data_IF_653624297917
#
_entry.id   IF_653624297917
#
_cell.length_a   1.000
_cell.length_b   1.000
_cell.length_c   1.000
_cell.angle_alpha   90.00
_cell.angle_beta   90.00
_cell.angle_gamma   90.00
#
_symmetry.space_group_name_H-M   'P 1'
#
loop_
_entity.id
_entity.type
_entity.pdbx_description
1 polymer ?
#
# COMPACT_ATOMS: atom_id res chain seq x y z
N UNK A 1 -24.27 -17.18 -4.96
CA UNK A 1 -23.27 -17.63 -3.41
C UNK A 1 -23.08 -16.68 -2.46
N UNK A 2 -22.52 -15.72 -2.78
CA UNK A 2 -23.27 -13.96 -1.96
C UNK A 2 -24.35 -13.21 -2.60
N UNK A 3 -25.19 -12.49 -2.06
CA UNK A 3 -25.78 -11.17 -2.73
C UNK A 3 -25.21 -10.35 -1.82
N UNK A 4 -24.45 -9.60 -1.11
CA UNK A 4 -24.36 -8.45 -0.29
C UNK A 4 -22.57 -8.48 0.47
N UNK A 5 -22.35 -7.62 0.49
CA UNK A 5 -20.75 -8.00 1.86
C UNK A 5 -21.64 -7.54 2.64
N UNK A 6 -20.69 -7.67 4.14
CA UNK A 6 -20.96 -7.73 5.42
C UNK A 6 -21.07 -6.31 5.86
N UNK A 7 -20.43 -5.46 5.24
CA UNK A 7 -19.68 -4.07 5.98
C UNK A 7 -20.66 -3.07 4.90
N UNK A 8 -21.50 -3.74 3.83
CA UNK A 8 -22.65 -2.50 3.36
C UNK A 8 -24.04 -2.87 3.73
N UNK A 9 -24.34 -3.61 4.38
CA UNK A 9 -26.14 -4.44 5.08
C UNK A 9 -25.86 -2.83 6.14
N UNK A 10 -27.23 -2.66 5.99
CA UNK A 10 -27.68 -1.37 6.87
C UNK A 10 -29.47 -1.95 7.55
N UNK A 11 -29.74 -0.87 8.30
CA UNK A 11 -30.66 -0.41 8.64
C UNK A 11 -31.73 -0.58 7.61
N UNK A 12 -31.72 0.48 6.67
CA UNK A 12 -33.02 -0.28 5.55
C UNK A 12 -33.12 -1.59 5.03
N UNK A 13 -32.24 -2.65 5.16
CA UNK A 13 -32.21 -3.98 4.87
C UNK A 13 -32.43 -4.71 5.55
N UNK A 14 -33.44 -3.98 7.06
CA UNK A 14 -34.07 -5.08 7.53
C UNK A 14 -35.29 -5.94 7.37
N UNK A 15 -35.53 -6.95 7.89
CA UNK A 15 -36.59 -8.00 6.80
C UNK A 15 -36.34 -8.67 6.05
N UNK A 16 -35.01 -8.16 5.01
CA UNK A 16 -34.36 -8.69 3.68
C UNK A 16 -33.76 -10.15 4.72
N UNK A 17 -33.72 -11.50 3.22
CA UNK A 17 -32.69 -12.82 3.70
C UNK A 17 -31.81 -12.44 2.19
N UNK A 18 -30.95 -12.13 3.03
CA UNK A 18 -28.97 -12.07 2.50
C UNK A 18 -28.53 -12.91 2.47
N UNK A 19 -27.32 -13.72 1.49
CA UNK A 19 -26.65 -14.61 1.73
C UNK A 19 -25.48 -13.45 1.66
N UNK A 20 -24.52 -13.67 2.79
CA UNK A 20 -23.03 -13.58 2.95
C UNK A 20 -22.21 -13.96 3.23
N UNK A 21 -20.59 -14.22 2.50
CA UNK A 21 -19.69 -14.99 2.78
C UNK A 21 -18.28 -14.17 2.82
N UNK A 22 -17.50 -14.62 3.89
CA UNK A 22 -16.58 -14.46 4.47
C UNK A 22 -15.50 -15.28 5.74
N UNK A 23 -15.02 -14.39 6.45
CA UNK A 23 -14.22 -15.11 7.05
C UNK A 23 -15.04 -15.13 9.11
N UNK A 24 -14.90 -15.91 9.56
CA UNK A 24 -14.88 -16.22 11.31
C UNK A 24 -14.04 -14.98 11.78
N UNK A 25 -14.15 -13.89 12.22
CA UNK A 25 -13.35 -12.57 13.11
C UNK A 25 -13.13 -12.93 14.16
N UNK A 26 -14.16 -13.73 14.84
CA UNK A 26 -14.66 -13.80 16.67
C UNK A 26 -15.95 -14.61 16.51
N UNK A 27 -15.86 -15.34 17.23
CA UNK A 27 -17.14 -16.11 18.06
C UNK A 27 -17.23 -16.18 19.61
N UNK A 28 -18.21 -15.86 19.85
CA UNK A 28 -18.25 -15.62 21.24
C UNK A 28 -20.00 -16.47 21.36
N UNK A 29 -19.62 -17.52 22.78
CA UNK A 29 -20.26 -18.25 22.89
C UNK A 29 -21.19 -17.96 24.64
N UNK A 30 -22.31 -17.86 24.49
CA UNK A 30 -23.07 -17.30 25.98
C UNK A 30 -24.06 -18.52 26.27
N UNK A 31 -23.71 -19.65 25.51
CA UNK A 31 -24.40 -20.92 25.94
C UNK A 31 -26.13 -21.07 25.53
N UNK A 32 -26.97 -19.72 25.47
CA UNK A 32 -27.96 -19.95 25.16
C UNK A 32 -27.79 -19.12 23.90
N UNK A 33 -27.19 -18.77 22.85
CA UNK A 33 -27.00 -17.75 21.44
C UNK A 33 -25.51 -17.86 21.63
N UNK A 34 -25.25 -18.34 20.56
CA UNK A 34 -24.26 -17.90 19.98
C UNK A 34 -23.82 -16.54 18.65
N UNK A 35 -23.10 -16.04 19.04
CA UNK A 35 -22.66 -14.71 17.99
C UNK A 35 -21.45 -15.14 17.52
N UNK A 36 -21.02 -14.59 16.15
CA UNK A 36 -20.20 -15.04 15.16
C UNK A 36 -19.68 -13.70 14.47
N UNK A 37 -18.92 -13.00 14.34
CA UNK A 37 -18.48 -11.74 13.85
C UNK A 37 -18.13 -12.39 12.23
N UNK A 38 -18.80 -12.02 11.03
CA UNK A 38 -18.07 -12.38 10.09
C UNK A 38 -17.60 -11.31 9.29
N UNK A 39 -16.38 -11.45 8.97
CA UNK A 39 -15.62 -10.18 8.13
C UNK A 39 -15.65 -10.75 6.49
N UNK A 40 -15.13 -9.27 5.59
CA UNK A 40 -15.02 -9.05 4.48
C UNK A 40 -14.03 -8.27 4.43
N UNK A 41 -14.33 -7.62 3.02
CA UNK A 41 -13.51 -6.69 2.49
C UNK A 41 -13.89 -5.66 2.86
N UNK A 42 -15.34 -5.55 3.13
CA UNK A 42 -15.98 -4.38 3.42
C UNK A 42 -16.63 -4.01 4.68
N UNK A 43 -16.14 -4.94 5.92
CA UNK A 43 -16.33 -4.63 7.10
C UNK A 43 -16.63 -5.57 7.88
N UNK A 44 -17.25 -6.18 8.90
CA UNK A 44 -18.32 -6.63 9.90
C UNK A 44 -19.22 -7.07 10.02
N UNK A 45 -20.13 -8.37 10.35
CA UNK A 45 -21.15 -8.26 10.56
C UNK A 45 -21.60 -9.69 11.62
N UNK A 46 -22.46 -9.10 12.47
CA UNK A 46 -22.58 -9.47 13.41
C UNK A 46 -23.73 -10.99 12.91
N UNK A 47 -23.63 -12.57 13.16
CA UNK A 47 -24.60 -13.53 12.70
C UNK A 47 -24.82 -13.84 14.16
N UNK A 48 -26.31 -14.13 14.27
CA UNK A 48 -26.69 -14.94 15.27
C UNK A 48 -27.20 -16.45 15.39
N UNK A 49 -27.10 -17.02 15.81
CA UNK A 49 -27.33 -18.68 15.95
C UNK A 49 -28.18 -18.93 17.37
N UNK A 50 -29.37 -19.17 17.02
CA UNK A 50 -30.41 -19.42 18.15
C UNK A 50 -30.95 -20.85 17.89
N UNK A 51 -30.72 -21.23 19.60
CA UNK A 51 -30.71 -22.43 20.01
C UNK A 51 -32.34 -23.25 19.65
N UNK A 52 -33.03 -22.91 19.22
CA UNK A 52 -34.29 -23.35 18.57
C UNK A 52 -33.95 -24.19 17.17
N UNK A 53 -32.93 -23.71 16.06
CA UNK A 53 -32.63 -24.63 15.50
C UNK A 53 -31.25 -25.30 15.67
N UNK A 54 -31.53 -26.29 16.18
CA UNK A 54 -30.46 -26.99 16.96
C UNK A 54 -29.19 -27.67 16.09
N UNK A 55 -29.76 -28.18 14.31
CA UNK A 55 -28.54 -28.39 14.02
C UNK A 55 -27.63 -27.19 13.65
N UNK A 56 -28.20 -26.39 13.11
CA UNK A 56 -27.22 -25.13 13.31
C UNK A 56 -26.36 -24.48 14.22
N UNK A 57 -27.12 -24.70 15.42
CA UNK A 57 -26.66 -24.22 16.39
C UNK A 57 -25.27 -25.56 16.89
N UNK A 58 -25.37 -26.35 16.68
CA UNK A 58 -24.72 -27.42 16.63
C UNK A 58 -23.16 -27.65 15.92
N UNK A 59 -23.66 -26.90 14.56
CA UNK A 59 -22.38 -26.43 13.75
C UNK A 59 -21.42 -25.30 14.28
N UNK A 60 -22.39 -24.57 14.72
CA UNK A 60 -21.95 -22.81 15.43
C UNK A 60 -20.92 -23.16 16.40
N UNK A 61 -21.38 -23.95 16.85
CA UNK A 61 -20.53 -24.64 18.35
C UNK A 61 -18.94 -24.95 17.51
N UNK A 62 -18.66 -25.61 16.54
CA UNK A 62 -17.60 -25.89 15.91
C UNK A 62 -16.97 -24.96 15.10
N UNK A 63 -17.45 -24.28 14.91
CA UNK A 63 -16.65 -22.83 14.16
C UNK A 63 -15.21 -21.97 15.40
N UNK A 64 -14.49 -21.84 14.67
CA UNK A 64 -13.33 -21.49 15.31
C UNK A 64 -13.08 -20.09 14.17
N UNK A 65 -11.93 -19.51 14.88
CA UNK A 65 -11.63 -18.40 14.40
C UNK A 65 -11.16 -18.55 12.50
N UNK A 66 -11.16 -17.56 11.77
CA UNK A 66 -10.67 -17.95 10.47
C UNK A 66 -11.39 -18.62 9.76
N UNK A 67 -12.29 -19.91 10.03
CA UNK A 67 -13.30 -20.29 9.32
C UNK A 67 -13.62 -19.69 8.21
N UNK A 68 -13.58 -20.22 6.91
CA UNK A 68 -14.62 -19.30 5.57
C UNK A 68 -16.07 -19.90 5.69
N UNK A 69 -17.28 -19.12 5.92
CA UNK A 69 -18.44 -19.26 5.43
C UNK A 69 -18.90 -18.91 4.46
N UNK A 70 -20.59 -18.73 4.10
CA UNK A 70 -21.10 -18.74 3.64
C UNK A 70 -22.44 -19.01 3.83
N UNK A 71 -22.92 -18.39 4.33
CA UNK A 71 -24.13 -17.84 5.86
C UNK A 71 -25.47 -16.89 4.85
N UNK A 72 -26.48 -17.98 5.02
CA UNK A 72 -27.65 -17.19 4.36
C UNK A 72 -28.66 -16.99 6.08
N UNK A 73 -29.12 -15.55 6.13
CA UNK A 73 -30.29 -15.31 6.83
C UNK A 73 -30.92 -14.12 6.85
N UNK A 74 -31.72 -13.40 7.68
CA UNK A 74 -32.43 -12.56 7.50
C UNK A 74 -32.20 -11.27 8.83
N UNK A 75 -32.39 -9.69 8.07
CA UNK A 75 -31.83 -8.90 8.94
C UNK A 75 -32.52 -8.78 9.87
N UNK A 76 -31.96 -8.23 10.93
CA UNK A 76 -33.47 -8.04 12.17
C UNK A 76 -32.36 -6.73 12.63
N UNK A 77 -33.32 -5.92 13.10
CA UNK A 77 -32.43 -4.62 14.17
C UNK A 77 -31.81 -5.46 15.89
N UNK A 78 -30.71 -5.23 16.43
CA UNK A 78 -30.20 -5.68 17.20
C UNK A 78 -30.93 -5.39 18.45
N UNK A 79 -31.49 -6.05 19.47
CA UNK A 79 -32.09 -5.52 20.76
C UNK A 79 -31.50 -4.27 21.48
N UNK A 80 -32.93 -4.10 21.87
CA UNK A 80 -32.20 -2.46 22.88
C UNK A 80 -30.97 -2.96 23.80
N UNK A 81 -30.01 -1.70 23.56
CA UNK A 81 -28.88 -2.37 24.75
C UNK A 81 -27.80 -3.02 23.78
N UNK A 82 -27.81 -3.60 22.80
CA UNK A 82 -26.99 -4.38 22.10
C UNK A 82 -26.31 -3.68 20.56
N UNK A 83 -26.87 -2.39 20.71
CA UNK A 83 -25.90 -2.08 19.59
C UNK A 83 -24.80 -1.21 19.95
N UNK A 84 -24.10 -1.38 18.41
CA UNK A 84 -22.49 -1.26 18.66
C UNK A 84 -22.20 0.31 18.18
N UNK A 85 -22.16 1.24 18.32
CA UNK A 85 -21.77 2.42 17.66
C UNK A 85 -20.22 2.37 16.83
N UNK A 86 -18.95 1.53 17.21
CA UNK A 86 -18.04 1.29 16.75
C UNK A 86 -17.91 1.01 15.28
N UNK A 87 -19.24 0.03 14.89
CA UNK A 87 -19.12 -0.79 13.99
C UNK A 87 -20.37 -0.09 12.80
N UNK A 88 -20.36 0.14 11.33
CA UNK A 88 -21.02 0.67 10.63
C UNK A 88 -22.51 -0.52 10.80
N UNK A 89 -22.49 -1.32 10.86
CA UNK A 89 -23.25 -3.10 10.87
C UNK A 89 -24.26 -2.68 12.46
N UNK A 90 -24.17 -1.62 13.35
CA UNK A 90 -23.99 -1.60 14.81
C UNK A 90 -25.23 -1.87 15.06
N UNK A 91 -26.19 -1.33 14.21
CA UNK A 91 -27.68 -1.69 14.76
C UNK A 91 -28.36 -2.72 13.94
N UNK A 92 -27.70 -3.71 13.28
CA UNK A 92 -28.25 -4.42 13.33
C UNK A 92 -27.52 -5.95 13.28
N UNK A 93 -28.26 -7.08 12.51
CA UNK A 93 -27.69 -8.41 13.00
C UNK A 93 -28.31 -9.73 11.83
N UNK A 94 -27.21 -10.22 11.56
CA UNK A 94 -28.20 -11.61 10.60
C UNK A 94 -28.25 -12.92 11.51
N UNK A 95 -29.28 -12.97 11.56
CA UNK A 95 -30.03 -14.15 12.26
C UNK A 95 -30.13 -15.42 11.50
N UNK A 96 -29.07 -16.46 11.49
CA UNK A 96 -29.02 -17.13 10.48
C UNK A 96 -29.65 -18.50 10.29
N UNK A 97 -30.03 -18.73 9.06
CA UNK A 97 -31.10 -19.70 8.73
C UNK A 97 -30.11 -20.98 8.17
N UNK A 98 -29.49 -20.32 7.17
CA UNK A 98 -28.38 -21.32 6.88
C UNK A 98 -27.10 -21.46 6.42
N UNK A 99 -26.11 -22.18 6.98
CA UNK A 99 -24.63 -22.01 6.68
C UNK A 99 -24.01 -23.35 6.32
N UNK A 100 -23.23 -23.02 5.54
CA UNK A 100 -22.13 -24.00 5.20
C UNK A 100 -20.47 -23.41 5.18
N UNK A 101 -19.99 -23.87 5.94
CA UNK A 101 -18.32 -24.03 5.99
C UNK A 101 -17.89 -24.26 4.91
N UNK A 102 -17.08 -23.43 4.15
CA UNK A 102 -16.44 -23.09 2.82
C UNK A 102 -15.47 -24.09 2.94
N UNK A 103 -14.44 -23.88 4.44
CA UNK A 103 -13.49 -24.02 4.62
C UNK A 103 -12.62 -24.41 6.28
N UNK A 104 -12.29 -25.22 6.90
CA UNK A 104 -12.02 -25.00 8.05
C UNK A 104 -10.63 -23.85 8.10
N UNK A 105 -10.18 -23.60 9.08
CA UNK A 105 -8.89 -23.18 9.66
C UNK A 105 -8.54 -23.81 10.99
N UNK A 106 -7.22 -23.46 10.60
CA UNK A 106 -5.67 -24.13 11.72
C UNK A 106 -6.15 -22.91 12.56
N UNK A 107 -5.63 -23.29 14.07
CA UNK A 107 -5.38 -21.99 14.73
C UNK A 107 -4.51 -20.73 13.93
N UNK A 108 -4.58 -19.42 13.75
CA UNK A 108 -3.48 -18.49 13.09
C UNK A 108 -2.59 -18.91 14.31
N UNK A 109 -1.08 -18.04 13.78
CA UNK A 109 0.06 -18.35 14.71
C UNK A 109 -0.19 -16.76 15.09
N UNK A 110 -1.12 -15.96 14.68
CA UNK A 110 -1.43 -14.60 15.67
C UNK A 110 -2.61 -14.24 15.08
N UNK A 111 -3.31 -13.15 16.00
CA UNK A 111 -4.49 -12.72 16.07
C UNK A 111 -4.39 -11.40 15.13
N UNK A 112 -5.67 -10.62 13.95
CA UNK A 112 -5.91 -9.68 13.37
C UNK A 112 -5.19 -8.56 14.04
N UNK A 113 -5.92 -8.59 15.28
CA UNK A 113 -5.77 -7.37 16.87
C UNK A 113 -4.18 -7.71 17.14
N UNK A 114 -3.58 -8.40 17.12
CA UNK A 114 -2.00 -8.54 17.34
C UNK A 114 -1.33 -8.04 16.59
N UNK A 115 -0.27 -6.87 17.54
CA UNK A 115 1.09 -6.45 16.74
C UNK A 115 1.92 -8.01 16.82
N UNK A 116 2.03 -9.10 15.84
CA UNK A 116 3.38 -10.10 15.88
C UNK A 116 4.59 -9.14 15.34
N UNK A 117 5.57 -10.08 15.69
CA UNK A 117 6.89 -9.80 14.86
C UNK A 117 6.78 -9.77 14.23
N UNK A 118 7.38 -8.81 12.93
CA UNK A 118 7.56 -8.75 12.12
C UNK A 118 7.95 -10.05 10.83
N UNK A 119 9.15 -10.84 11.52
CA UNK A 119 9.45 -11.97 10.99
C UNK A 119 8.11 -13.11 10.76
N UNK A 120 7.13 -12.91 11.95
CA UNK A 120 6.13 -14.12 11.77
C UNK A 120 4.92 -13.49 10.88
N UNK A 121 4.96 -12.03 10.53
CA UNK A 121 3.67 -11.77 9.50
C UNK A 121 4.62 -11.71 8.21
N UNK A 122 5.92 -11.73 8.25
CA UNK A 122 6.40 -12.02 6.70
C UNK A 122 6.05 -13.02 6.47
N UNK A 123 6.40 -14.30 7.06
CA UNK A 123 6.14 -15.90 6.96
C UNK A 123 5.13 -16.03 6.71
N UNK A 124 3.81 -15.29 7.34
CA UNK A 124 2.42 -15.60 7.11
C UNK A 124 1.94 -14.07 6.69
N UNK A 125 2.33 -14.04 5.49
CA UNK A 125 1.71 -12.47 5.08
C UNK A 125 0.48 -12.54 4.45
N UNK A 126 0.02 -13.59 3.99
CA UNK A 126 -1.29 -13.74 3.69
C UNK A 126 -2.37 -13.78 4.31
N UNK A 127 -2.20 -14.20 5.73
CA UNK A 127 -3.07 -13.77 7.38
C UNK A 127 -2.23 -12.29 7.73
N UNK A 128 -1.27 -11.64 7.82
CA UNK A 128 -1.42 -10.31 7.71
C UNK A 128 -1.65 -9.07 6.79
N UNK A 129 -2.28 -9.68 5.76
CA UNK A 129 -3.19 -8.66 4.83
C UNK A 129 -4.29 -8.29 4.97
N UNK A 130 -4.82 -9.75 6.28
CA UNK A 130 -6.28 -9.25 6.50
C UNK A 130 -6.73 -8.46 7.23
N UNK A 131 -5.10 -7.65 8.32
CA UNK A 131 -5.28 -7.01 8.48
C UNK A 131 -6.02 -5.31 7.75
N UNK A 132 -6.85 -4.87 8.36
CA UNK A 132 -7.60 -3.61 8.24
C UNK A 132 -6.23 -2.74 7.72
N UNK A 133 -5.17 -2.17 8.17
CA UNK A 133 -3.97 -1.49 8.38
C UNK A 133 -3.66 -2.13 6.98
N UNK A 134 -2.90 -3.21 6.74
CA UNK A 134 -2.48 -3.82 5.24
C UNK A 134 -3.21 -3.51 4.26
N UNK A 135 -4.72 -4.08 4.59
CA UNK A 135 -5.29 -4.39 3.42
C UNK A 135 -5.56 -2.70 2.58
N UNK A 136 -5.93 -1.73 3.63
CA UNK A 136 -5.94 -0.26 3.13
C UNK A 136 -4.94 0.12 2.52
N UNK A 137 -3.54 0.36 3.30
CA UNK A 137 -2.21 0.73 2.74
C UNK A 137 -1.82 0.11 1.13
N UNK A 138 -2.73 -1.14 0.87
CA UNK A 138 -2.53 -1.76 -0.27
C UNK A 138 -3.79 -1.13 -1.28
N UNK A 139 -4.96 -0.87 -1.08
CA UNK A 139 -6.26 -0.05 -1.54
C UNK A 139 -5.69 1.44 -2.31
N UNK A 140 -5.04 1.90 -0.63
CA UNK A 140 -3.69 3.18 -1.17
C UNK A 140 -3.39 3.47 -2.55
N UNK A 141 -2.47 2.10 -2.03
CA UNK A 141 -0.96 2.58 -3.46
C UNK A 141 -1.99 2.25 -4.34
N UNK A 142 -3.17 0.95 -4.87
CA UNK A 142 -4.15 1.62 -6.11
C UNK A 142 -4.54 2.52 -6.32
N UNK A 143 -4.76 3.07 -5.30
CA UNK A 143 -5.77 4.19 -5.60
C UNK A 143 -4.57 5.60 -6.64
N UNK A 144 -3.48 5.45 -5.69
CA UNK A 144 -2.10 6.33 -6.31
C UNK A 144 -1.55 5.82 -7.76
N UNK A 145 -2.12 4.31 -7.80
CA UNK A 145 -1.53 4.08 -9.39
C UNK A 145 -2.74 4.44 -10.10
N UNK A 146 -3.53 4.66 -9.84
CA UNK A 146 -4.91 4.64 -10.99
C UNK A 146 -5.19 6.11 -11.16
N UNK A 147 -4.60 6.76 -9.74
CA UNK A 147 -4.64 8.56 -9.80
C UNK A 147 -3.43 8.99 -10.94
N UNK A 148 -2.35 8.12 -11.00
CA UNK A 148 -0.97 9.07 -11.77
C UNK A 148 -1.61 8.37 -13.07
N UNK A 149 -1.93 6.99 -13.51
CA UNK A 149 -2.47 6.80 -14.67
C UNK A 149 -3.17 7.64 -15.82
N UNK A 150 -4.16 7.61 -14.61
CA UNK A 150 -5.53 8.56 -15.34
C UNK A 150 -5.17 10.50 -15.51
N UNK A 151 -3.95 10.47 -14.64
CA UNK A 151 -3.27 12.20 -14.95
C UNK A 151 -2.50 12.09 -16.26
N UNK A 152 -1.50 10.90 -15.78
CA UNK A 152 -0.57 10.78 -17.33
C UNK A 152 -1.37 11.00 -18.93
N UNK A 153 -2.96 9.98 -18.53
CA UNK A 153 -3.47 9.46 -19.90
C UNK A 153 -4.35 10.43 -20.36
N UNK A 154 -4.50 11.72 -19.23
CA UNK A 154 -5.14 13.28 -19.99
C UNK A 154 -4.04 13.91 -20.34
N UNK A 155 -2.87 13.58 -20.03
CA UNK A 155 -1.71 14.78 -20.66
C UNK A 155 -0.99 14.23 -21.83
N UNK A 156 -1.45 12.90 -22.60
CA UNK A 156 -0.97 12.35 -23.58
C UNK A 156 0.35 11.65 -23.73
N UNK A 157 0.53 11.19 -22.27
CA UNK A 157 1.23 9.97 -22.06
C UNK A 157 1.28 8.83 -22.58
N UNK A 158 1.81 8.18 -23.34
CA UNK A 158 1.83 6.42 -23.42
C UNK A 158 2.37 5.38 -22.60
N UNK A 159 1.60 4.57 -22.05
CA UNK A 159 1.95 3.49 -21.23
C UNK A 159 2.42 2.69 -22.17
N UNK A 160 4.24 2.37 -22.40
CA UNK A 160 4.83 1.73 -23.29
C UNK A 160 5.36 0.43 -22.03
N UNK A 161 5.25 -1.06 -22.20
CA UNK A 161 6.05 -1.45 -21.58
C UNK A 161 7.88 -2.26 -22.24
N UNK A 162 8.68 -2.46 -21.12
CA UNK A 162 10.03 -2.27 -21.34
C UNK A 162 10.34 -3.52 -20.85
N UNK A 163 11.52 -3.99 -22.18
CA UNK A 163 11.59 -5.92 -21.45
C UNK A 163 12.69 -5.26 -20.09
N UNK A 164 12.85 -6.93 -19.42
CA UNK A 164 13.13 -6.70 -17.93
C UNK A 164 14.04 -7.70 -17.89
N UNK A 165 14.75 -8.50 -19.42
CA UNK A 165 16.15 -9.17 -19.56
C UNK A 165 16.47 -8.19 -20.72
N UNK A 166 17.20 -7.50 -20.06
CA UNK A 166 18.43 -6.63 -20.78
C UNK A 166 20.07 -7.19 -20.78
N UNK A 167 20.89 -6.25 -21.35
CA UNK A 167 22.30 -6.33 -21.56
C UNK A 167 22.98 -5.66 -19.85
N UNK A 168 23.23 -6.16 -19.09
CA UNK A 168 24.16 -5.87 -17.70
C UNK A 168 25.37 -4.36 -18.69
N UNK A 169 25.10 -3.53 -17.75
CA UNK A 169 25.66 -2.66 -18.09
C UNK A 169 26.62 -1.75 -16.72
N UNK A 170 28.34 -1.47 -16.68
CA UNK A 170 29.05 -1.87 -15.69
C UNK A 170 28.76 -0.50 -15.05
N UNK A 171 27.69 0.43 -15.04
CA UNK A 171 27.41 1.57 -14.52
C UNK A 171 25.93 1.39 -13.83
N UNK A 172 26.24 2.33 -12.45
CA UNK A 172 24.99 2.59 -11.46
C UNK A 172 25.25 1.40 -10.39
N UNK A 173 24.06 0.63 -10.03
CA UNK A 173 24.25 -0.09 -8.91
C UNK A 173 25.03 -1.47 -9.68
N UNK A 174 24.82 -2.71 -8.37
CA UNK A 174 25.18 -3.99 -8.93
C UNK A 174 24.09 -4.50 -9.74
N UNK A 175 23.78 -5.29 -10.74
CA UNK A 175 22.85 -5.98 -11.63
C UNK A 175 22.61 -7.64 -10.87
N UNK A 176 21.62 -7.73 -11.03
CA UNK A 176 20.63 -9.01 -10.76
C UNK A 176 20.91 -10.22 -12.02
N UNK A 177 21.63 -10.85 -12.17
CA UNK A 177 21.84 -12.00 -13.80
C UNK A 177 21.53 -13.02 -13.50
N UNK A 178 20.58 -13.14 -14.67
CA UNK A 178 19.73 -14.51 -15.46
C UNK A 178 20.67 -15.32 -16.40
N UNK A 179 21.48 -16.12 -16.22
CA UNK A 179 21.90 -16.93 -16.79
C UNK A 179 20.77 -17.55 -17.97
N UNK A 180 21.52 -17.25 -19.44
CA UNK A 180 20.81 -17.86 -20.32
C UNK A 180 21.20 -19.39 -20.89
N UNK A 181 19.99 -20.00 -20.89
CA UNK A 181 20.20 -21.58 -21.41
C UNK A 181 20.59 -21.89 -23.16
N UNK A 182 19.88 -20.59 -23.42
CA UNK A 182 20.51 -20.86 -24.85
C UNK A 182 21.85 -20.69 -25.72
N UNK A 183 22.34 -19.36 -24.47
CA UNK A 183 23.86 -19.12 -24.90
C UNK A 183 24.60 -19.41 -24.09
N UNK A 184 25.55 -20.44 -24.18
CA UNK A 184 26.23 -20.87 -22.75
C UNK A 184 27.44 -19.72 -22.64
N UNK A 185 27.50 -19.46 -21.19
CA UNK A 185 28.53 -18.51 -20.89
C UNK A 185 27.80 -16.64 -20.58
N UNK A 186 26.41 -17.05 -21.25
CA UNK A 186 25.83 -15.43 -21.28
C UNK A 186 24.81 -15.50 -20.55
N UNK A 187 24.50 -13.91 -19.80
CA UNK A 187 23.90 -13.69 -18.82
C UNK A 187 22.94 -12.09 -19.22
N UNK A 188 21.47 -12.37 -18.77
CA UNK A 188 20.89 -11.28 -18.45
C UNK A 188 20.76 -10.41 -17.87
N UNK A 189 20.73 -9.01 -17.27
CA UNK A 189 20.95 -8.21 -16.16
C UNK A 189 18.98 -8.04 -16.38
N UNK A 190 19.24 -8.18 -14.95
CA UNK A 190 17.70 -7.02 -14.30
C UNK A 190 17.74 -5.62 -14.80
N UNK A 191 16.75 -4.76 -14.82
CA UNK A 191 16.82 -3.50 -14.99
C UNK A 191 16.91 -2.83 -13.78
N UNK A 192 17.88 -2.03 -13.50
CA UNK A 192 17.85 -0.63 -12.35
C UNK A 192 17.12 0.30 -12.63
N UNK A 193 16.51 0.36 -13.79
CA UNK A 193 15.62 1.54 -14.01
C UNK A 193 15.44 1.35 -16.01
N UNK A 194 14.02 1.91 -16.44
CA UNK A 194 13.78 1.40 -18.16
C UNK A 194 15.07 2.72 -18.62
N UNK A 195 16.10 3.22 -18.05
CA UNK A 195 16.36 4.35 -18.55
C UNK A 195 16.99 4.44 -20.23
N UNK A 196 17.70 3.39 -20.52
CA UNK A 196 18.24 3.08 -21.87
C UNK A 196 16.54 3.40 -22.71
N UNK A 197 15.72 2.66 -22.51
CA UNK A 197 14.62 2.35 -23.74
C UNK A 197 13.62 3.42 -23.40
N UNK A 198 13.49 4.31 -22.31
CA UNK A 198 12.72 5.10 -22.50
C UNK A 198 13.14 6.25 -23.43
N UNK A 199 14.62 6.68 -23.58
CA UNK A 199 15.51 7.31 -24.11
C UNK A 199 15.72 6.90 -26.05
N UNK A 200 15.92 5.65 -25.98
CA UNK A 200 15.30 4.65 -27.50
C UNK A 200 13.75 5.05 -27.85
N UNK A 201 13.12 4.74 -26.60
CA UNK A 201 11.06 5.55 -27.06
C UNK A 201 11.34 7.03 -27.64
N UNK A 202 11.85 7.72 -26.79
CA UNK A 202 11.64 9.55 -27.82
C UNK A 202 12.52 9.53 -28.93
N UNK A 203 13.63 8.78 -28.91
CA UNK A 203 14.32 8.32 -30.81
C UNK A 203 13.46 8.01 -31.72
N UNK A 204 12.38 7.04 -31.27
CA UNK A 204 11.69 6.18 -32.15
C UNK A 204 10.69 7.03 -32.14
N UNK A 205 10.10 8.20 -32.32
CA UNK A 205 8.94 9.28 -32.42
C UNK A 205 8.06 9.54 -31.05
N UNK A 206 8.00 8.52 -30.17
CA UNK A 206 7.49 9.08 -28.66
C UNK A 206 7.70 10.45 -28.47
N UNK A 207 6.48 10.98 -28.74
CA UNK A 207 6.76 12.36 -27.59
C UNK A 207 6.18 12.26 -26.12
N UNK A 208 5.76 11.81 -25.83
CA UNK A 208 5.27 11.25 -23.97
C UNK A 208 4.94 10.13 -23.79
N UNK A 209 6.24 9.33 -23.25
CA UNK A 209 5.92 8.44 -22.44
C UNK A 209 5.53 7.98 -20.88
N UNK A 210 5.53 6.94 -20.30
CA UNK A 210 5.56 6.46 -19.14
C UNK A 210 5.38 5.09 -18.95
N UNK A 211 5.97 4.57 -17.63
CA UNK A 211 5.24 3.13 -17.68
C UNK A 211 5.26 3.00 -15.96
N UNK A 212 4.54 1.88 -15.07
CA UNK A 212 4.84 1.62 -14.00
C UNK A 212 5.84 0.49 -13.36
N UNK A 213 6.82 1.18 -13.76
CA UNK A 213 8.11 -0.32 -14.21
C UNK A 213 8.59 -0.74 -12.99
N UNK A 214 8.93 -1.96 -12.88
CA UNK A 214 9.59 -3.30 -11.84
C UNK A 214 10.75 -3.12 -12.22
N UNK A 215 11.48 -2.52 -10.75
CA UNK A 215 13.50 -2.31 -11.34
C UNK A 215 14.04 -3.12 -10.23
N UNK A 216 15.01 -3.75 -10.40
CA UNK A 216 15.71 -4.37 -9.72
C UNK A 216 17.34 -3.62 -9.24
N UNK A 217 17.94 -3.90 -8.15
CA UNK A 217 19.23 -3.78 -7.35
C UNK A 217 19.98 -4.23 -6.55
N UNK A 218 20.63 -4.92 -6.65
CA UNK A 218 21.37 -5.74 -6.42
C UNK A 218 22.40 -5.20 -4.95
N UNK A 219 21.69 -4.29 -3.85
CA UNK A 219 22.22 -3.83 -3.15
C UNK A 219 21.71 -3.82 -1.29
N UNK A 220 22.62 -3.63 -0.95
CA UNK A 220 22.42 -3.78 0.48
C UNK A 220 20.59 -3.43 1.00
N UNK A 221 20.07 -3.71 1.79
CA UNK A 221 19.03 -3.46 2.16
C UNK A 221 18.80 -2.60 3.47
N UNK A 222 17.76 -1.57 3.16
CA UNK A 222 17.63 -0.65 4.30
C UNK A 222 15.77 -0.41 4.85
N UNK A 223 15.23 0.06 5.79
CA UNK A 223 14.10 0.25 5.77
C UNK A 223 13.31 1.20 4.90
N UNK A 224 14.09 1.83 3.67
CA UNK A 224 13.03 2.26 2.62
C UNK A 224 14.24 1.67 1.33
N UNK A 225 14.85 0.46 1.31
CA UNK A 225 15.36 0.08 -0.14
C UNK A 225 15.13 -1.38 0.01
N UNK A 226 14.23 -1.77 -1.07
CA UNK A 226 14.59 -3.10 -1.20
C UNK A 226 14.54 -3.92 -2.46
N UNK A 227 15.41 -4.61 -2.75
CA UNK A 227 15.90 -4.93 -3.74
C UNK A 227 15.50 -5.25 -5.16
N UNK A 228 13.91 -5.43 -4.86
CA UNK A 228 12.98 -5.55 -6.28
C UNK A 228 11.72 -4.13 -6.00
N UNK A 229 11.72 -3.21 -6.47
CA UNK A 229 10.74 -1.64 -6.49
C UNK A 229 10.00 -1.47 -7.39
N UNK A 230 9.14 -0.41 -7.36
CA UNK A 230 8.44 -0.39 -8.66
C UNK A 230 8.74 1.56 -8.88
N UNK A 231 8.70 1.73 -9.82
CA UNK A 231 9.02 3.17 -10.29
C UNK A 231 7.91 3.58 -11.14
N UNK A 232 7.20 5.21 -10.98
CA UNK A 232 6.71 5.71 -11.97
C UNK A 232 7.58 6.39 -12.68
N UNK A 233 8.16 5.62 -13.86
CA UNK A 233 9.51 5.96 -14.83
C UNK A 233 8.55 6.81 -15.99
N UNK A 234 9.02 8.25 -16.48
CA UNK A 234 8.42 8.98 -17.36
C UNK A 234 9.67 9.86 -18.43
N UNK A 235 9.30 10.00 -19.32
CA UNK A 235 10.34 10.74 -20.42
C UNK A 235 9.49 11.21 -21.13
N UNK A 236 9.91 12.66 -21.45
CA UNK A 236 9.17 14.01 -22.90
C UNK A 236 9.74 14.24 -23.81
N UNK A 237 9.52 14.31 -25.01
CA UNK A 237 10.87 14.74 -26.32
C UNK A 237 10.38 16.43 -25.81
N UNK A 238 11.50 17.12 -26.91
CA UNK A 238 11.41 18.57 -26.97
C UNK A 238 10.58 19.55 -25.69
N UNK A 239 11.09 19.54 -24.35
CA UNK A 239 10.62 19.87 -22.90
C UNK A 239 11.92 20.03 -22.44
N UNK A 240 12.10 21.85 -21.82
CA UNK A 240 13.33 21.64 -20.83
C UNK A 240 12.77 21.38 -19.65
N UNK A 241 13.95 21.55 -18.83
CA UNK A 241 14.22 21.77 -17.05
C UNK A 241 12.50 22.05 -16.25
N UNK A 242 11.75 22.93 -16.82
CA UNK A 242 10.78 24.17 -16.47
C UNK A 242 9.62 23.12 -16.55
N UNK A 243 9.74 23.08 -17.95
CA UNK A 243 8.35 22.26 -18.23
C UNK A 243 8.12 20.44 -17.92
N UNK A 244 9.35 20.00 -17.26
CA UNK A 244 9.06 18.87 -16.72
C UNK A 244 9.28 18.91 -15.31
N UNK A 245 9.58 19.81 -14.60
CA UNK A 245 8.84 20.15 -13.08
C UNK A 245 7.61 20.54 -13.20
N UNK A 246 7.22 21.40 -13.86
CA UNK A 246 5.66 22.25 -13.73
C UNK A 246 4.52 20.52 -14.38
N UNK A 247 5.18 19.82 -14.77
CA UNK A 247 4.88 18.72 -14.93
C UNK A 247 4.42 17.56 -14.06
N UNK A 248 5.84 17.09 -13.17
CA UNK A 248 6.03 16.50 -12.04
C UNK A 248 5.36 17.14 -11.04
N UNK A 249 5.41 18.50 -10.62
CA UNK A 249 4.69 19.05 -9.73
C UNK A 249 2.88 19.25 -9.67
N UNK A 250 2.67 19.64 -11.04
CA UNK A 250 0.92 19.56 -11.13
C UNK A 250 0.33 18.02 -10.97
N UNK A 251 1.36 16.75 -11.40
CA UNK A 251 0.33 15.80 -10.87
C UNK A 251 1.36 15.67 -9.71
N UNK A 252 1.87 15.51 -8.53
CA UNK A 252 1.87 15.07 -7.21
C UNK A 252 1.03 16.23 -6.28
N UNK A 253 0.74 16.80 -6.96
CA UNK A 253 -0.58 17.74 -6.36
C UNK A 253 -1.72 17.46 -7.15
N UNK A 254 -1.90 17.38 -7.95
CA UNK A 254 -3.14 15.97 -8.40
C UNK A 254 -3.47 14.99 -7.41
N UNK A 255 -2.46 14.42 -7.64
CA UNK A 255 -2.39 13.13 -6.80
C UNK A 255 -3.08 13.01 -5.36
N UNK A 256 -2.33 13.91 -4.49
CA UNK A 256 -2.79 14.22 -2.98
C UNK A 256 -4.04 14.89 -3.02
N UNK A 257 -4.38 15.49 -3.78
CA UNK A 257 -6.00 16.03 -3.73
C UNK A 257 -6.79 14.92 -4.26
N UNK A 258 -6.95 14.07 -4.51
CA UNK A 258 -7.54 12.91 -5.64
C UNK A 258 -7.44 11.68 -4.09
N UNK A 259 -6.25 11.35 -3.49
CA UNK A 259 -6.04 10.66 -2.71
C UNK A 259 -6.14 10.79 -1.26
N UNK A 260 -5.98 11.99 -0.76
CA UNK A 260 -5.79 12.16 0.48
C UNK A 260 -6.68 13.61 0.87
N UNK A 261 -7.08 14.28 -0.24
CA UNK A 261 -8.21 15.37 0.00
C UNK A 261 -7.41 16.71 0.37
N UNK A 262 -5.51 16.57 0.31
CA UNK A 262 -4.46 17.85 1.27
C UNK A 262 -4.36 18.48 -0.26
N UNK A 263 -4.19 19.64 0.04
CA UNK A 263 -3.50 21.04 -0.85
C UNK A 263 -2.26 20.74 -0.75
N UNK A 264 -1.52 20.83 -1.97
CA UNK A 264 -0.01 21.03 -1.35
C UNK A 264 0.57 22.46 -2.22
N UNK A 265 1.79 23.20 -2.41
CA UNK A 265 1.97 24.48 -2.73
C UNK A 265 1.70 24.47 -3.77
N UNK A 266 1.77 25.63 -4.25
CA UNK A 266 2.11 25.71 -6.23
C UNK A 266 2.68 27.42 -6.76
N UNK A 267 3.63 27.62 -6.47
CA UNK A 267 4.78 25.95 -7.05
C UNK A 267 5.10 25.73 -5.71
N UNK A 268 5.87 24.65 -5.66
CA UNK A 268 6.68 24.00 -4.85
C UNK A 268 8.26 24.77 -4.59
N UNK A 269 8.61 24.95 -3.60
CA UNK A 269 9.84 25.33 -2.86
C UNK A 269 10.74 24.59 -3.56
N UNK A 270 11.86 25.56 -4.37
CA UNK A 270 12.61 25.24 -4.79
C UNK A 270 14.09 25.70 -3.94
N UNK A 271 15.16 24.90 -4.11
CA UNK A 271 16.37 24.90 -3.50
C UNK A 271 17.85 24.66 -4.43
N UNK A 272 18.27 25.03 -4.69
CA UNK A 272 19.63 25.08 -5.28
C UNK A 272 20.37 23.75 -4.46
N UNK A 273 21.03 23.12 -4.83
CA UNK A 273 21.54 21.69 -4.16
C UNK A 273 23.07 22.58 -3.39
N UNK A 274 23.38 23.55 -3.76
CA UNK A 274 24.34 24.06 -3.26
C UNK A 274 23.86 24.85 -1.62
N UNK A 275 22.34 25.63 -1.71
CA UNK A 275 21.93 25.80 -0.21
C UNK A 275 21.13 25.01 0.03
N UNK A 276 20.97 24.06 -0.21
CA UNK A 276 20.04 22.72 0.84
C UNK A 276 21.68 21.83 1.50
N UNK A 277 22.50 22.05 0.90
CA UNK A 277 24.11 21.10 1.68
C UNK A 277 24.32 22.26 2.83
N UNK A 278 23.97 23.66 2.51
CA UNK A 278 24.69 24.83 3.11
C UNK A 278 23.89 24.95 4.61
N UNK A 279 22.45 25.18 4.58
CA UNK A 279 21.59 25.25 5.42
C UNK A 279 20.95 24.07 5.85
N UNK A 280 21.06 22.75 5.19
CA UNK A 280 20.63 21.72 5.75
C UNK A 280 21.43 20.59 6.30
N UNK A 281 22.62 20.56 5.39
CA UNK A 281 23.32 19.51 5.35
C UNK A 281 22.94 17.89 4.51
N UNK A 282 22.37 18.21 3.88
CA UNK A 282 21.39 17.46 2.95
C UNK A 282 20.92 17.70 1.62
N UNK A 283 20.90 16.78 0.81
CA UNK A 283 20.18 16.95 -0.58
C UNK A 283 18.58 16.98 -0.71
N UNK A 284 18.28 15.96 0.38
CA UNK A 284 16.51 15.80 0.79
C UNK A 284 16.17 16.35 1.81
N UNK A 285 16.21 17.77 2.52
CA UNK A 285 15.95 18.36 3.24
C UNK A 285 14.37 18.34 4.02
N UNK A 286 14.45 17.90 5.08
CA UNK A 286 13.01 18.10 5.45
C UNK A 286 12.55 19.30 6.18
N UNK A 287 11.77 20.30 5.38
CA UNK A 287 11.43 21.77 5.28
C UNK A 287 9.92 21.92 7.14
N UNK A 288 9.60 20.70 7.01
CA UNK A 288 9.11 20.55 8.00
C UNK A 288 9.76 20.65 9.67
N UNK A 289 11.56 20.59 9.72
CA UNK A 289 11.96 20.90 11.02
C UNK A 289 12.60 22.36 10.57
N UNK A 290 12.36 23.62 11.36
CA UNK A 290 12.94 24.58 11.32
C UNK A 290 14.20 24.83 11.34
N UNK A 291 15.02 24.14 12.14
CA UNK A 291 16.52 24.05 12.11
C UNK A 291 16.99 24.11 10.75
N UNK A 292 18.30 25.30 10.91
CA UNK A 292 19.48 25.42 9.76
C UNK A 292 20.61 25.72 10.32
N UNK A 293 21.71 24.68 9.26
CA UNK A 293 22.70 25.12 9.68
C UNK A 293 23.47 26.49 9.24
N UNK A 294 24.08 27.31 9.61
CA UNK A 294 24.69 28.36 9.90
C UNK A 294 25.79 28.35 9.70
N UNK A 295 26.86 29.00 8.55
CA UNK A 295 28.05 28.98 8.14
C UNK A 295 29.14 29.88 9.37
N UNK A 296 30.12 29.91 10.18
CA UNK A 296 30.45 30.45 11.61
C UNK A 296 32.29 30.36 10.69
N UNK A 297 32.41 30.51 9.54
CA UNK A 297 33.51 29.75 9.56
C UNK A 297 34.73 31.13 9.33
N UNK A 298 34.10 32.38 8.72
CA UNK A 298 34.89 33.90 8.70
C UNK A 298 35.14 34.13 10.07
N UNK A 299 33.74 33.41 11.36
CA UNK A 299 33.99 34.16 12.81
C UNK A 299 35.20 32.91 13.62
N UNK A 300 35.66 31.76 12.83
CA UNK A 300 36.31 31.13 13.34
C UNK A 300 38.12 30.91 12.73
N UNK A 301 38.35 31.90 11.93
CA UNK A 301 39.76 32.06 11.42
C UNK A 301 40.65 32.04 12.13
N UNK A 302 41.02 33.37 12.98
CA UNK A 302 41.77 33.81 13.67
C UNK A 302 41.78 33.39 15.03
N UNK A 303 40.52 32.15 15.64
CA UNK A 303 40.95 31.56 16.82
C UNK A 303 42.10 30.71 17.23
N UNK A 304 42.56 30.53 18.24
CA UNK A 304 43.98 29.70 18.74
C UNK A 304 43.26 28.18 18.70
N UNK A 305 42.52 27.80 18.64
CA UNK A 305 41.77 26.45 18.53
C UNK A 305 41.49 25.47 17.57
N UNK A 306 42.59 25.37 17.01
CA UNK A 306 43.21 24.43 15.29
C UNK A 306 42.05 23.96 15.30
N UNK A 307 41.22 23.11 16.03
CA UNK A 307 40.00 22.49 15.40
C UNK A 307 38.47 23.18 14.88
N UNK A 308 38.81 24.66 15.38
CA UNK A 308 37.88 25.45 14.57
C UNK A 308 38.48 26.36 13.19
N UNK A 309 39.89 26.52 13.71
CA UNK A 309 40.51 27.61 12.55
C UNK A 309 41.19 26.82 11.63
N UNK A 310 41.40 25.75 11.44
CA UNK A 310 42.01 24.51 10.12
C UNK A 310 40.96 24.62 9.37
N UNK A 311 39.65 23.83 9.64
CA UNK A 311 38.93 23.74 8.41
C UNK A 311 38.34 25.45 8.06
N UNK A 312 38.33 26.37 8.96
CA UNK A 312 38.13 27.45 8.62
C UNK A 312 38.60 28.42 7.59
N UNK A 313 39.69 27.96 7.65
CA UNK A 313 40.78 28.43 6.38
C UNK A 313 41.59 27.46 5.37
N UNK A 314 40.72 26.52 5.36
CA UNK A 314 41.21 25.57 4.32
C UNK A 314 40.55 25.88 2.99
#
# INVERSE_FOLDING_TARGET
>A
MRTDYCGEVNVADVGETITVAGWVHRRRDHGGIIFVDLRDTSGLLQLVFDPEHQDLFSEAEKLRGEYVLSVTGTIRKRPEGTINPELPTGEIELLVLSLVVLNTSATPPFHHNEYANEDVRLKYRYLDLRRNEMADNLKVRHDIVRSLRNFLDKKDFIDIETPILTKATPEGARDYLVPSRTQKGDFFALPQSPQLFKQLLMMSGFDKYYQIARCFRDEDLRADRQPEFTQLDIEMSFVNEEGVLQTMESMIRNLFQEVLSEQLPDPFIRLSYEDAMARFGTDKPNLGVAMELVDVSDLMRQVEFNVFSGPAND
#
